data_IF_667327429635
#
_entry.id   IF_667327429635
#
_cell.length_a   1.000
_cell.length_b   1.000
_cell.length_c   1.000
_cell.angle_alpha   90.00
_cell.angle_beta   90.00
_cell.angle_gamma   90.00
#
_symmetry.space_group_name_H-M   'P 1'
#
loop_
_entity.id
_entity.type
_entity.pdbx_description
1 polymer ?
#
# COMPACT_ATOMS: atom_id res chain seq x y z
N UNK A 1 10.29 -2.33 -4.95
CA UNK A 1 9.23 -2.26 -4.36
C UNK A 1 8.44 -4.02 -4.29
N UNK A 2 7.41 -4.73 -3.64
CA UNK A 2 7.25 -5.93 -4.16
C UNK A 2 5.22 -5.30 -4.17
N UNK A 3 5.13 -6.15 -5.56
CA UNK A 3 3.27 -6.40 -6.03
C UNK A 3 2.36 -7.62 -6.29
N UNK A 4 1.51 -7.62 -5.59
CA UNK A 4 0.80 -8.87 -5.47
C UNK A 4 -0.14 -8.38 -6.23
N UNK A 5 -0.49 -9.35 -7.51
CA UNK A 5 -1.78 -9.58 -8.06
C UNK A 5 -2.67 -10.36 -7.92
N UNK A 6 -4.06 -10.03 -8.38
CA UNK A 6 -5.24 -10.73 -7.88
C UNK A 6 -6.20 -10.83 -8.25
N UNK A 7 -6.74 -11.83 -9.13
CA UNK A 7 -7.77 -11.85 -10.07
C UNK A 7 -7.90 -13.01 -9.98
N UNK A 8 -9.67 -13.71 -10.42
CA UNK A 8 -9.82 -15.15 -10.56
C UNK A 8 -9.53 -15.63 -11.73
N UNK A 9 -9.38 -14.89 -12.93
CA UNK A 9 -8.97 -15.54 -14.15
C UNK A 9 -7.67 -15.39 -14.14
N UNK A 10 -7.30 -16.83 -14.60
CA UNK A 10 -5.87 -17.07 -15.16
C UNK A 10 -5.22 -15.95 -16.02
N UNK A 11 -5.76 -16.25 -17.25
CA UNK A 11 -5.39 -15.34 -18.52
C UNK A 11 -5.56 -13.49 -18.14
N UNK A 12 -6.11 -13.19 -17.20
CA UNK A 12 -5.90 -11.86 -16.19
C UNK A 12 -4.82 -11.49 -15.94
N UNK A 13 -3.92 -12.52 -15.15
CA UNK A 13 -3.20 -12.41 -14.59
C UNK A 13 -2.13 -12.71 -15.07
N UNK A 14 -2.19 -13.59 -16.13
CA UNK A 14 -1.08 -13.51 -17.10
C UNK A 14 -0.77 -12.39 -18.27
N UNK A 15 -1.77 -11.66 -18.33
CA UNK A 15 -1.75 -10.43 -18.94
C UNK A 15 -0.95 -9.47 -18.64
N UNK A 16 -1.55 -9.53 -17.39
CA UNK A 16 -1.00 -8.19 -16.37
C UNK A 16 -0.11 -8.20 -16.17
N UNK A 17 0.60 -9.52 -15.52
CA UNK A 17 2.62 -9.47 -15.56
C UNK A 17 3.16 -8.79 -16.98
N UNK A 18 3.10 -9.07 -18.23
CA UNK A 18 3.34 -8.79 -19.44
C UNK A 18 3.01 -7.35 -19.48
N UNK A 19 1.58 -6.74 -19.54
CA UNK A 19 1.48 -5.68 -20.00
C UNK A 19 2.18 -4.50 -19.67
N UNK A 20 3.13 -4.16 -19.17
CA UNK A 20 3.97 -3.03 -18.07
C UNK A 20 5.03 -3.86 -18.04
N UNK A 21 5.99 -2.83 -18.45
CA UNK A 21 7.51 -3.04 -17.84
C UNK A 21 7.46 -2.75 -15.88
N UNK A 22 6.90 -4.17 -15.40
CA UNK A 22 7.04 -3.64 -14.11
C UNK A 22 8.33 -3.55 -13.07
N UNK A 23 9.67 -3.78 -13.67
CA UNK A 23 10.93 -3.56 -13.22
C UNK A 23 11.32 -2.25 -13.48
N UNK A 24 11.16 -1.71 -14.31
CA UNK A 24 11.21 -0.11 -14.86
C UNK A 24 10.47 0.80 -14.23
N UNK A 25 9.06 0.36 -13.60
CA UNK A 25 8.60 1.22 -12.92
C UNK A 25 8.56 1.09 -11.26
N UNK A 26 9.30 0.22 -10.89
CA UNK A 26 10.38 -0.16 -9.88
C UNK A 26 9.51 -1.42 -8.83
N UNK A 27 8.47 -1.68 -9.62
CA UNK A 27 8.44 -3.03 -8.68
C UNK A 27 8.92 -4.32 -9.43
N UNK A 28 8.71 -5.45 -8.52
CA UNK A 28 8.64 -6.63 -8.98
C UNK A 28 7.19 -7.81 -8.41
N UNK A 29 6.97 -7.93 -9.43
CA UNK A 29 5.90 -9.08 -8.88
C UNK A 29 6.43 -10.22 -8.25
N UNK A 30 5.63 -10.19 -6.77
CA UNK A 30 5.89 -10.85 -6.15
C UNK A 30 5.77 -12.32 -5.89
N UNK A 31 4.35 -12.44 -5.84
CA UNK A 31 3.01 -13.45 -6.34
C UNK A 31 1.93 -13.22 -6.87
N UNK A 32 1.19 -13.93 -7.16
CA UNK A 32 -0.28 -14.52 -7.65
C UNK A 32 -1.60 -14.88 -6.62
N UNK A 33 -2.40 -14.45 -6.90
CA UNK A 33 -3.44 -14.74 -5.98
C UNK A 33 -4.90 -15.18 -6.81
N UNK A 34 -5.45 -16.07 -7.16
CA UNK A 34 -6.47 -16.60 -8.05
C UNK A 34 -7.81 -16.21 -6.86
N UNK A 35 -7.90 -15.57 -5.54
CA UNK A 35 -9.25 -15.54 -4.74
C UNK A 35 -8.92 -14.79 -3.96
N UNK A 36 -10.02 -14.05 -3.49
CA UNK A 36 -9.81 -13.05 -2.33
C UNK A 36 -9.13 -13.93 -0.93
N UNK A 37 -9.41 -14.91 -0.48
CA UNK A 37 -8.51 -15.90 0.84
C UNK A 37 -7.59 -15.77 0.46
N UNK A 38 -7.08 -16.23 -0.35
CA UNK A 38 -5.52 -16.69 -1.15
C UNK A 38 -4.84 -15.03 -1.03
N UNK A 39 -5.73 -14.61 -1.68
CA UNK A 39 -4.93 -12.89 -1.33
C UNK A 39 -4.49 -11.94 -0.57
N UNK A 40 -5.44 -11.91 0.52
CA UNK A 40 -5.51 -11.94 2.27
C UNK A 40 -4.71 -12.50 2.44
N UNK A 41 -4.70 -13.72 2.57
CA UNK A 41 -2.92 -14.44 3.13
C UNK A 41 -1.61 -14.03 2.58
N UNK A 42 -1.92 -13.80 1.64
CA UNK A 42 -0.68 -13.51 0.72
C UNK A 42 -0.15 -11.84 1.18
N UNK A 43 -1.16 -11.20 1.63
CA UNK A 43 -1.08 -9.63 1.98
C UNK A 43 -0.27 -9.84 3.28
N UNK A 44 -0.93 -10.87 4.08
CA UNK A 44 -0.29 -11.08 5.31
C UNK A 44 1.16 -11.57 5.47
N UNK A 45 1.40 -12.52 5.03
CA UNK A 45 2.60 -13.24 4.99
C UNK A 45 3.55 -12.13 4.41
N UNK A 46 3.27 -11.83 3.15
CA UNK A 46 4.84 -10.98 2.09
C UNK A 46 4.86 -9.24 2.30
N UNK A 47 3.54 -9.22 2.97
CA UNK A 47 3.41 -7.60 3.18
C UNK A 47 3.76 -6.53 1.54
N UNK A 48 3.29 -6.78 0.53
CA UNK A 48 3.43 -6.02 -0.77
C UNK A 48 3.40 -4.86 -0.84
N UNK A 49 4.30 -3.66 -0.98
CA UNK A 49 3.80 -2.49 -1.28
C UNK A 49 2.61 -2.18 -1.81
N UNK A 50 2.47 -2.92 -3.09
CA UNK A 50 0.80 -2.44 -3.73
C UNK A 50 0.58 -4.32 -3.84
N UNK A 51 -1.09 -4.03 -4.05
CA UNK A 51 -1.55 -4.88 -4.26
C UNK A 51 -2.50 -4.36 -5.80
N UNK A 52 -2.56 -5.11 -6.86
CA UNK A 52 -3.36 -4.99 -7.84
C UNK A 52 -4.96 -6.42 -7.68
N UNK A 53 -5.79 -5.79 -7.34
CA UNK A 53 -6.99 -6.33 -6.96
C UNK A 53 -8.09 -6.50 -7.73
N UNK A 54 -8.86 -7.63 -8.20
CA UNK A 54 -10.09 -7.34 -8.57
C UNK A 54 -11.31 -7.42 -8.25
N UNK A 55 -12.26 -6.59 -8.31
CA UNK A 55 -13.09 -6.47 -7.49
C UNK A 55 -14.05 -7.62 -7.05
N UNK A 56 -14.16 -8.94 -8.27
CA UNK A 56 -15.22 -9.73 -8.13
C UNK A 56 -14.05 -11.32 -8.10
N UNK A 57 -14.13 -11.58 -7.04
CA UNK A 57 -13.07 -12.95 -6.55
C UNK A 57 -14.26 -13.89 -6.16
N UNK A 58 -13.91 -15.41 -5.91
CA UNK A 58 -14.42 -15.76 -5.30
C UNK A 58 -13.59 -16.11 -3.24
N UNK A 59 -15.15 -16.62 -2.66
CA UNK A 59 -14.41 -16.15 -1.34
C UNK A 59 -14.54 -15.40 -0.67
N UNK A 60 -13.59 -14.32 -1.03
CA UNK A 60 -13.58 -13.04 -0.63
C UNK A 60 -13.44 -12.22 -1.68
N UNK A 61 -14.81 -10.86 -1.74
CA UNK A 61 -14.91 -9.74 -2.69
C UNK A 61 -13.15 -8.97 -2.46
N UNK A 62 -12.90 -8.10 -3.61
CA UNK A 62 -11.53 -7.46 -3.70
C UNK A 62 -12.08 -5.87 -2.57
N UNK A 63 -13.49 -6.26 -2.32
CA UNK A 63 -13.46 -5.10 -0.96
C UNK A 63 -13.12 -5.54 0.28
N UNK A 64 -13.91 -6.84 0.38
CA UNK A 64 -13.59 -7.32 1.44
C UNK A 64 -11.93 -7.60 2.26
N UNK A 65 -11.52 -8.04 0.71
CA UNK A 65 -9.92 -7.96 1.18
C UNK A 65 -9.20 -6.93 1.48
N UNK A 66 -9.36 -5.56 0.44
CA UNK A 66 -9.00 -4.21 1.54
C UNK A 66 -9.90 -3.89 3.03
N UNK A 67 -10.75 -4.20 3.00
CA UNK A 67 -11.58 -4.04 4.60
C UNK A 67 -10.56 -4.70 5.74
N UNK A 68 -10.39 -6.01 5.53
CA UNK A 68 -9.78 -6.84 5.98
C UNK A 68 -8.12 -6.75 6.32
N UNK A 69 -7.55 -6.47 5.45
CA UNK A 69 -6.33 -5.93 5.53
C UNK A 69 -5.71 -4.37 6.01
N UNK A 70 -6.60 -3.85 5.81
CA UNK A 70 -6.83 -2.18 6.72
C UNK A 70 -7.09 -2.54 7.94
N UNK A 71 -7.74 -3.38 8.84
CA UNK A 71 -7.95 -3.74 9.84
C UNK A 71 -7.02 -4.94 10.72
N UNK A 72 -6.12 -5.06 9.76
CA UNK A 72 -5.38 -6.23 10.01
C UNK A 72 -3.45 -5.15 10.77
N UNK A 73 -4.25 -4.12 9.76
CA UNK A 73 -2.64 -3.20 10.56
C UNK A 73 -1.89 -3.15 9.36
N UNK A 74 -2.21 -3.34 7.72
CA UNK A 74 -1.87 -3.11 6.71
C UNK A 74 -1.61 -1.97 6.07
N UNK A 75 -0.51 -1.29 5.86
CA UNK A 75 -0.11 -0.09 5.12
C UNK A 75 -0.17 0.00 4.17
N UNK A 76 0.36 -0.84 3.04
CA UNK A 76 0.76 -0.68 1.29
C UNK A 76 -0.86 -0.33 0.32
N UNK A 77 -0.29 -0.31 -0.59
CA UNK A 77 -1.32 0.64 -1.17
C UNK A 77 -2.34 -0.45 -2.38
N UNK A 78 -3.38 0.04 -2.24
CA UNK A 78 -4.03 -0.64 -3.46
C UNK A 78 -4.45 0.28 -4.81
N UNK A 79 -4.34 -0.88 -5.77
CA UNK A 79 -5.17 -0.34 -7.12
C UNK A 79 -6.40 -1.58 -7.17
N UNK A 80 -7.48 -0.94 -7.39
CA UNK A 80 -8.66 -2.10 -7.66
C UNK A 80 -8.99 -1.94 -9.13
N UNK A 81 -9.44 -3.22 -10.06
CA UNK A 81 -9.58 -3.76 -10.74
C UNK A 81 -10.98 -4.05 -11.04
N UNK A 82 -11.99 -3.31 -11.67
CA UNK A 82 -13.34 -3.50 -11.82
C UNK A 82 -13.61 -3.73 -13.27
N UNK A 83 -14.90 -4.25 -13.28
CA UNK A 83 -15.84 -4.46 -14.39
C UNK A 83 -16.90 -3.15 -14.57
N UNK A 84 -17.09 -2.70 -16.25
CA UNK A 84 -18.09 -1.21 -15.76
C UNK A 84 -19.33 -1.52 -14.40
N UNK A 85 -20.03 -2.27 -14.54
CA UNK A 85 -21.05 -2.52 -13.90
C UNK A 85 -20.18 -2.11 -11.94
N UNK A 86 -19.42 -2.24 -11.56
CA UNK A 86 -18.98 -2.24 -10.38
C UNK A 86 -18.61 -0.88 -9.90
N UNK A 87 -18.66 -0.05 -10.64
CA UNK A 87 -18.91 1.26 -9.75
C UNK A 87 -18.94 1.65 -8.37
N UNK A 88 -20.06 1.51 -8.49
CA UNK A 88 -20.61 1.77 -6.66
C UNK A 88 -19.72 0.74 -5.44
N UNK A 89 -19.29 -0.11 -5.79
CA UNK A 89 -18.88 -1.34 -5.32
C UNK A 89 -17.00 -0.35 -5.31
N UNK A 90 -16.58 -0.10 -6.69
CA UNK A 90 -15.01 1.04 -6.19
C UNK A 90 -15.28 2.02 -5.55
N UNK A 91 -16.40 2.57 -5.41
CA UNK A 91 -16.71 4.01 -4.70
C UNK A 91 -16.60 3.43 -2.85
N UNK A 92 -17.25 2.44 -2.67
CA UNK A 92 -17.00 1.58 -1.13
C UNK A 92 -15.56 1.16 -0.99
N UNK A 93 -14.68 0.61 -1.95
CA UNK A 93 -13.36 0.72 -1.86
C UNK A 93 -12.25 1.81 -1.56
N UNK A 94 -13.14 3.05 -2.03
CA UNK A 94 -12.22 4.27 -2.29
C UNK A 94 -12.88 4.69 -0.58
N UNK A 95 -13.35 4.58 -0.14
CA UNK A 95 -13.68 4.39 1.11
C UNK A 95 -12.24 4.05 2.99
N UNK A 96 -12.38 3.39 2.02
CA UNK A 96 -11.27 2.22 3.05
C UNK A 96 -9.88 2.52 2.66
N UNK A 97 -9.39 3.90 1.67
CA UNK A 97 -8.52 4.07 1.48
C UNK A 97 -7.64 3.15 0.31
N UNK A 98 -8.29 2.57 -0.42
CA UNK A 98 -7.97 2.34 -2.16
C UNK A 98 -7.41 4.07 -3.07
N UNK A 99 -6.11 3.99 -3.16
CA UNK A 99 -5.51 5.00 -3.65
C UNK A 99 -6.24 5.18 -5.47
N UNK A 100 -6.50 4.42 -6.30
CA UNK A 100 -6.28 4.55 -7.70
C UNK A 100 -8.01 2.85 -7.85
N UNK A 101 -8.35 3.21 -8.62
CA UNK A 101 -9.12 2.13 -9.32
C UNK A 101 -9.35 2.24 -11.22
N UNK A 102 -9.31 0.98 -11.93
CA UNK A 102 -8.98 0.66 -13.30
C UNK A 102 -10.23 -0.03 -13.61
N UNK A 103 -10.72 0.73 -14.99
CA UNK A 103 -11.95 0.04 -15.47
C UNK A 103 -11.78 -1.15 -16.04
N UNK A 104 -12.37 -2.24 -16.52
CA UNK A 104 -11.64 -3.65 -17.43
C UNK A 104 -12.34 -2.79 -18.74
N UNK A 105 -11.63 -3.48 -19.80
CA UNK A 105 -10.61 -4.23 -19.68
C UNK A 105 -9.51 -3.11 -19.91
N UNK A 106 -8.17 -3.16 -18.85
CA UNK A 106 -7.16 -2.44 -18.35
C UNK A 106 -6.13 -2.08 -19.72
N UNK A 107 -6.05 -0.45 -19.36
CA UNK A 107 -5.20 0.40 -20.60
C UNK A 107 -4.21 0.17 -19.96
N UNK A 108 -2.93 0.42 -20.83
CA UNK A 108 -1.26 -0.21 -20.35
C UNK A 108 -0.91 1.14 -19.86
N UNK A 109 -1.87 2.13 -20.63
CA UNK A 109 -1.03 3.78 -20.40
C UNK A 109 -1.72 3.70 -19.09
N UNK A 110 -2.77 3.91 -18.65
CA UNK A 110 -3.71 3.95 -17.78
C UNK A 110 -3.17 3.33 -16.54
N UNK A 111 -2.95 1.85 -16.34
CA UNK A 111 -2.38 1.08 -15.61
C UNK A 111 -0.84 1.76 -15.39
N UNK A 112 -0.33 1.67 -16.44
CA UNK A 112 1.49 2.37 -15.99
C UNK A 112 1.40 3.99 -14.99
N UNK A 113 0.23 4.79 -15.56
CA UNK A 113 0.47 5.89 -14.68
C UNK A 113 0.03 5.89 -13.33
N UNK A 114 -1.09 4.79 -13.01
CA UNK A 114 -1.34 4.97 -11.76
C UNK A 114 -0.12 3.85 -10.64
N UNK A 115 0.53 3.09 -11.34
CA UNK A 115 1.58 2.17 -11.17
C UNK A 115 2.76 3.24 -10.32
N UNK A 116 3.28 4.25 -11.29
CA UNK A 116 3.65 5.53 -11.34
C UNK A 116 3.70 6.46 -10.03
N UNK A 117 2.44 6.39 -10.00
CA UNK A 117 1.80 7.50 -8.94
C UNK A 117 2.10 7.02 -7.68
N UNK A 118 1.54 5.55 -7.21
CA UNK A 118 1.61 4.91 -6.67
C UNK A 118 3.46 5.07 -5.89
N UNK A 119 3.80 4.42 -6.86
CA UNK A 119 5.08 4.59 -6.06
C UNK A 119 5.82 5.64 -5.91
N UNK A 120 5.53 7.01 -6.50
CA UNK A 120 5.93 8.10 -6.03
C UNK A 120 4.39 8.01 -4.01
N UNK A 121 3.65 7.79 -4.37
CA UNK A 121 3.53 8.15 -3.17
C UNK A 121 3.94 7.47 -1.69
N UNK A 122 4.32 5.38 -2.46
CA UNK A 122 5.08 5.36 -1.30
C UNK A 122 6.48 5.65 -1.04
N UNK A 123 7.33 6.17 -1.32
CA UNK A 123 8.73 7.44 -1.69
C UNK A 123 8.43 8.60 -0.72
N UNK A 124 7.38 9.11 -1.22
CA UNK A 124 6.80 10.83 -0.50
C UNK A 124 6.18 10.06 1.43
N UNK A 125 5.85 9.08 1.35
CA UNK A 125 5.41 8.75 3.11
C UNK A 125 6.58 8.09 3.22
N UNK A 126 7.67 7.22 2.75
CA UNK A 126 8.54 6.96 3.40
C UNK A 126 9.61 8.25 3.88
N UNK A 127 9.39 9.63 3.09
CA UNK A 127 10.32 10.59 3.39
C UNK A 127 10.16 11.60 4.30
N UNK A 128 8.96 11.25 4.35
CA UNK A 128 8.15 11.88 5.36
C UNK A 128 7.96 11.42 6.96
N UNK A 129 7.76 10.61 6.91
CA UNK A 129 7.96 9.25 8.13
C UNK A 129 9.57 9.67 8.50
N UNK A 130 10.46 9.51 8.08
CA UNK A 130 11.92 9.81 8.39
C UNK A 130 11.70 10.81 8.79
N UNK A 131 11.72 12.47 8.30
CA UNK A 131 11.81 13.57 8.68
C UNK A 131 11.02 13.90 9.71
N UNK A 132 9.78 13.47 10.13
CA UNK A 132 8.91 13.16 11.19
C UNK A 132 9.74 12.72 12.70
N UNK A 133 10.15 11.42 12.20
CA UNK A 133 11.25 11.10 13.16
C UNK A 133 12.73 11.49 13.95
N UNK A 134 12.92 12.01 12.48
CA UNK A 134 14.11 12.72 12.88
C UNK A 134 13.87 14.18 13.70
N UNK A 135 12.48 14.29 13.48
CA UNK A 135 12.43 15.93 14.17
C UNK A 135 11.42 15.80 15.50
N UNK A 136 11.19 14.36 15.97
CA UNK A 136 10.76 14.05 17.21
C UNK A 136 12.26 13.00 17.95
N UNK A 137 12.95 12.72 17.29
CA UNK A 137 14.72 12.75 17.88
C UNK A 137 15.30 13.66 18.59
N UNK A 138 15.35 14.72 17.47
CA UNK A 138 15.61 15.94 18.03
C UNK A 138 15.21 16.73 18.99
N UNK A 139 13.70 16.44 19.35
CA UNK A 139 12.87 17.65 20.36
C UNK A 139 13.04 16.59 21.53
N UNK A 140 13.33 15.31 21.58
CA UNK A 140 13.21 14.63 22.93
C UNK A 140 14.79 14.86 23.34
N UNK A 141 15.70 15.13 22.31
CA UNK A 141 17.63 15.22 23.13
C UNK A 141 17.19 17.02 23.65
N UNK A 142 16.76 17.75 22.98
CA UNK A 142 16.46 18.99 23.59
C UNK A 142 15.97 19.04 24.65
N UNK A 143 15.04 18.52 25.19
CA UNK A 143 14.40 17.82 26.59
C UNK A 143 15.35 17.53 27.46
N UNK A 144 16.04 16.27 27.21
CA UNK A 144 16.55 15.40 28.06
C UNK A 144 17.97 16.41 28.35
N UNK A 145 18.31 16.85 27.55
CA UNK A 145 19.58 18.14 27.64
C UNK A 145 18.90 19.19 28.57
N UNK A 146 18.08 19.74 28.41
CA UNK A 146 17.71 20.69 29.43
C UNK A 146 17.48 20.13 30.73
N UNK A 147 16.92 18.96 31.33
CA UNK A 147 16.31 18.02 32.34
C UNK A 147 17.67 17.96 32.87
N UNK A 148 19.07 17.43 32.31
CA UNK A 148 20.37 17.19 32.80
C UNK A 148 21.27 18.53 33.13
N UNK A 149 20.70 20.18 32.34
CA UNK A 149 21.41 21.34 33.01
C UNK A 149 20.94 21.68 34.62
N UNK A 150 19.39 21.43 34.34
CA UNK A 150 18.71 21.79 35.70
C UNK A 150 19.06 21.14 36.80
N UNK A 151 19.26 19.46 36.68
CA UNK A 151 19.96 18.52 37.51
C UNK A 151 21.05 18.96 38.23
N UNK A 152 21.96 19.37 37.19
CA UNK A 152 23.77 19.91 37.93
C UNK A 152 23.26 21.22 37.96
N UNK A 153 23.29 22.12 37.92
CA UNK A 153 22.63 23.03 38.63
C UNK A 153 22.19 22.75 40.39
N UNK A 154 21.33 22.07 40.05
CA UNK A 154 20.71 21.88 41.80
C UNK A 154 21.42 20.67 42.36
N UNK A 155 22.69 20.34 42.45
CA UNK A 155 23.70 19.47 42.86
C UNK A 155 24.56 20.73 43.10
N UNK A 156 24.93 22.14 42.65
CA UNK A 156 26.10 22.88 43.09
C UNK A 156 25.62 24.06 44.40
N UNK A 157 24.53 23.68 44.35
CA UNK A 157 23.82 24.72 45.60
C UNK A 157 24.44 24.57 46.85
N UNK A 158 24.85 22.93 47.16
CA UNK A 158 25.21 22.30 48.52
C UNK A 158 26.80 22.63 48.76
#
# INVERSE_FOLDING_TARGET
>A
MNVLIADDEKIVLEGLKYIIDWNRLGFTICQTACDGQDAFEKIKSLNPDLVLLDIRMPKMTGIEVVQAAVESGYTGKFIILSGVTDFKLAQTAMRYGVDFYLTKPIDEDELEQAVSAVHELILKEAQSQTSYEQYRNKAKHSILKEILLDTCDYYKLD
#
